data_IF_344892652004
#
_entry.id   IF_344892652004
#
_cell.length_a   1.000
_cell.length_b   1.000
_cell.length_c   1.000
_cell.angle_alpha   90.00
_cell.angle_beta   90.00
_cell.angle_gamma   90.00
#
_symmetry.space_group_name_H-M   'P 1'
#
loop_
_entity.id
_entity.type
_entity.pdbx_description
1 polymer ?
#
# COMPACT_ATOMS: atom_id res chain seq x y z
N UNK A 1 4.02 0.79 -9.31
CA UNK A 1 4.90 0.79 -8.56
C UNK A 1 4.67 1.20 -7.02
N UNK A 2 3.14 1.41 -6.86
CA UNK A 2 2.91 1.43 -5.22
C UNK A 2 2.21 0.18 -5.04
N UNK A 3 1.59 -0.27 -5.71
CA UNK A 3 1.29 -1.93 -6.06
C UNK A 3 2.38 -3.20 -5.47
N UNK A 4 3.35 -2.92 -6.29
CA UNK A 4 4.49 -3.55 -5.76
C UNK A 4 5.21 -3.03 -4.65
N UNK A 5 5.16 -2.31 -4.37
CA UNK A 5 5.94 -1.69 -3.14
C UNK A 5 5.23 -2.33 -1.54
N UNK A 6 3.90 -2.08 -2.11
CA UNK A 6 2.97 -2.80 -0.95
C UNK A 6 2.91 -4.33 -0.89
N UNK A 7 3.07 -4.82 -2.10
CA UNK A 7 2.48 -6.26 -1.67
C UNK A 7 4.19 -7.23 -1.93
N UNK A 8 4.93 -7.05 -1.92
CA UNK A 8 6.53 -7.78 -2.38
C UNK A 8 7.05 -7.46 -1.31
N UNK A 9 7.81 -8.72 -0.99
CA UNK A 9 8.62 -9.11 -0.37
C UNK A 9 10.03 -8.79 -0.77
N UNK A 10 11.30 -8.43 -0.51
CA UNK A 10 12.74 -8.14 -1.20
C UNK A 10 12.67 -9.68 -2.02
N UNK A 11 12.22 -10.66 -1.70
CA UNK A 11 12.84 -11.80 -2.48
C UNK A 11 12.00 -11.77 -3.72
N UNK A 12 10.78 -11.63 -4.02
CA UNK A 12 9.98 -12.18 -5.55
C UNK A 12 10.33 -11.35 -6.88
N UNK A 13 11.19 -12.30 -7.17
CA UNK A 13 11.84 -12.19 -8.49
C UNK A 13 11.14 -11.35 -9.44
N UNK A 14 9.88 -12.41 -9.51
CA UNK A 14 8.48 -12.01 -10.69
C UNK A 14 8.13 -11.02 -11.17
N UNK A 15 7.70 -10.23 -9.60
CA UNK A 15 7.45 -8.99 -9.43
C UNK A 15 8.13 -7.81 -10.17
N UNK A 16 9.37 -7.86 -9.51
CA UNK A 16 10.59 -7.03 -10.19
C UNK A 16 10.61 -6.93 -12.05
N UNK A 17 10.25 -8.04 -12.22
CA UNK A 17 10.71 -8.52 -13.41
C UNK A 17 8.99 -7.48 -14.34
N UNK A 18 8.14 -7.55 -13.86
CA UNK A 18 7.34 -6.88 -13.79
C UNK A 18 6.76 -5.67 -14.11
N UNK A 19 7.55 -5.38 -13.31
CA UNK A 19 7.87 -3.40 -12.57
C UNK A 19 8.90 -2.93 -13.75
N UNK A 20 9.57 -3.43 -14.43
CA UNK A 20 10.50 -3.57 -15.39
C UNK A 20 10.12 -3.55 -16.27
N UNK A 21 8.62 -4.43 -16.76
CA UNK A 21 8.16 -4.38 -17.99
C UNK A 21 7.31 -2.56 -18.23
N UNK A 22 6.27 -2.60 -17.30
CA UNK A 22 5.52 -1.29 -16.81
C UNK A 22 6.94 0.29 -16.80
N UNK A 23 7.61 -0.27 -16.24
CA UNK A 23 9.09 0.91 -16.63
C UNK A 23 9.18 1.20 -17.83
N UNK A 24 9.66 0.02 -19.02
CA UNK A 24 9.65 0.11 -20.00
C UNK A 24 8.88 0.38 -21.20
N UNK A 25 7.27 0.13 -20.63
CA UNK A 25 6.07 0.78 -21.33
C UNK A 25 5.62 2.22 -21.29
N UNK A 26 6.28 2.74 -19.88
CA UNK A 26 6.29 4.04 -19.74
C UNK A 26 6.81 4.80 -20.32
N UNK A 27 8.04 4.30 -20.24
CA UNK A 27 9.55 5.19 -20.90
C UNK A 27 8.97 5.01 -22.54
N UNK A 28 8.40 3.95 -23.58
CA UNK A 28 8.15 4.00 -24.42
C UNK A 28 6.85 4.95 -24.91
N UNK A 29 5.53 5.24 -23.84
CA UNK A 29 4.37 5.64 -23.96
C UNK A 29 4.69 7.71 -24.05
N UNK A 30 6.04 7.28 -23.14
CA UNK A 30 6.46 9.08 -23.06
C UNK A 30 7.25 9.43 -24.55
N UNK A 31 7.81 8.66 -25.12
CA UNK A 31 8.79 8.50 -26.04
C UNK A 31 7.48 8.87 -27.36
N UNK A 32 6.88 8.41 -27.32
CA UNK A 32 5.57 8.22 -28.59
C UNK A 32 4.86 9.36 -28.26
N UNK A 33 4.35 10.12 -27.00
CA UNK A 33 3.91 11.41 -26.82
C UNK A 33 4.72 12.56 -27.26
N UNK A 34 5.83 11.99 -27.08
CA UNK A 34 6.85 13.45 -27.54
C UNK A 34 7.43 13.05 -28.99
N UNK A 35 7.17 12.46 -29.54
CA UNK A 35 7.25 12.37 -31.31
C UNK A 35 5.78 12.58 -31.51
N UNK A 36 4.70 12.16 -31.21
CA UNK A 36 3.87 12.83 -31.54
C UNK A 36 3.70 14.86 -31.69
N UNK A 37 3.78 15.14 -30.69
CA UNK A 37 4.71 16.59 -31.00
C UNK A 37 4.40 17.31 -32.22
N UNK A 38 5.80 16.22 -32.92
CA UNK A 38 5.66 16.66 -33.77
C UNK A 38 5.51 16.35 -35.21
N UNK A 39 4.81 15.18 -34.85
CA UNK A 39 4.45 14.50 -36.61
C UNK A 39 2.61 14.33 -36.55
N UNK A 40 2.01 14.81 -35.67
CA UNK A 40 0.82 15.36 -35.01
C UNK A 40 0.52 13.40 -35.54
N UNK A 41 0.76 12.56 -35.01
CA UNK A 41 0.77 11.10 -34.77
C UNK A 41 -0.91 10.72 -34.03
N UNK A 42 -0.78 11.50 -32.95
CA UNK A 42 -2.13 11.54 -31.63
C UNK A 42 -3.28 12.85 -31.90
N UNK A 43 -2.89 13.53 -31.92
CA UNK A 43 -3.58 15.31 -32.75
C UNK A 43 -3.05 15.88 -33.17
N UNK A 44 -4.00 16.60 -33.72
CA UNK A 44 -3.91 18.05 -34.64
C UNK A 44 -3.98 19.40 -34.42
N UNK A 45 -3.86 20.35 -34.82
CA UNK A 45 -4.77 21.41 -34.62
C UNK A 45 -5.01 22.35 -35.87
N UNK A 46 -6.21 22.90 -36.07
CA UNK A 46 -6.21 23.38 -37.78
C UNK A 46 -6.17 25.14 -37.63
N UNK A 47 -6.04 25.44 -38.74
CA UNK A 47 -5.73 26.90 -38.73
C UNK A 47 -6.59 27.83 -37.80
N UNK A 48 -7.52 27.93 -37.29
CA UNK A 48 -8.35 28.18 -36.51
C UNK A 48 -8.43 27.39 -34.95
N UNK A 49 -6.84 26.86 -34.13
CA UNK A 49 -6.78 26.19 -33.07
C UNK A 49 -7.51 25.32 -32.55
N UNK A 50 -8.64 24.75 -33.57
CA UNK A 50 -9.31 24.05 -32.74
C UNK A 50 -8.81 21.92 -33.12
N UNK A 51 -9.04 21.47 -32.33
CA UNK A 51 -8.05 20.21 -31.85
C UNK A 51 -9.02 19.37 -32.47
N UNK A 52 -8.30 18.03 -33.18
CA UNK A 52 -8.58 17.17 -33.95
C UNK A 52 -7.63 15.36 -33.53
N UNK A 53 -8.65 15.35 -33.34
CA UNK A 53 -7.91 13.30 -33.77
C UNK A 53 -7.39 12.91 -34.63
N UNK A 54 -6.06 12.92 -34.73
CA UNK A 54 -5.60 12.20 -35.89
C UNK A 54 -6.10 10.69 -35.75
N UNK A 55 -5.47 10.16 -36.71
CA UNK A 55 -5.91 7.90 -37.16
C UNK A 55 -5.18 7.45 -35.73
N UNK A 56 -3.93 8.04 -35.17
CA UNK A 56 -3.06 7.47 -34.45
C UNK A 56 -3.35 7.35 -33.20
N UNK A 57 -4.51 8.59 -32.88
CA UNK A 57 -5.21 8.32 -31.64
C UNK A 57 -5.24 6.83 -30.46
N UNK A 58 -5.85 6.13 -31.22
CA UNK A 58 -5.90 4.77 -30.43
C UNK A 58 -4.99 4.20 -30.12
N UNK A 59 -3.68 4.74 -30.98
CA UNK A 59 -2.33 4.30 -30.23
C UNK A 59 -1.85 4.37 -28.52
N UNK A 60 -2.33 6.08 -28.48
CA UNK A 60 -2.17 6.64 -27.57
C UNK A 60 -2.91 5.72 -26.25
N UNK A 61 -3.80 4.93 -26.47
CA UNK A 61 -4.50 4.07 -25.34
C UNK A 61 -4.02 2.61 -24.67
N UNK A 62 -3.09 2.43 -25.83
CA UNK A 62 -2.61 1.00 -25.72
C UNK A 62 -1.75 0.81 -24.14
N UNK A 63 -0.68 1.81 -24.21
CA UNK A 63 0.42 1.35 -23.23
C UNK A 63 -0.73 1.46 -21.73
N UNK A 64 -1.46 2.72 -21.72
CA UNK A 64 -2.44 2.68 -20.52
C UNK A 64 -3.32 1.17 -20.00
N UNK A 65 -3.58 1.55 -21.11
CA UNK A 65 -4.45 -0.55 -21.41
C UNK A 65 -3.97 -1.33 -20.87
N UNK A 66 -2.59 -1.39 -21.23
CA UNK A 66 -1.49 -2.66 -20.53
C UNK A 66 -0.92 -2.33 -19.37
N UNK A 67 -0.64 -1.70 -19.39
CA UNK A 67 -0.43 -1.11 -17.90
C UNK A 67 -1.44 -1.34 -16.94
N UNK A 68 -2.60 -1.09 -17.38
CA UNK A 68 -3.65 -1.35 -16.19
C UNK A 68 -3.86 -2.64 -16.07
N UNK A 69 -4.03 -3.25 -17.16
CA UNK A 69 -4.16 -4.92 -17.29
C UNK A 69 -2.91 -5.96 -16.33
N UNK A 70 -1.72 -5.21 -16.45
CA UNK A 70 -1.12 -5.86 -15.63
C UNK A 70 -0.76 -5.43 -14.22
N UNK A 71 -1.23 -4.31 -13.81
CA UNK A 71 -1.36 -3.93 -12.41
C UNK A 71 -2.55 -4.61 -11.71
N UNK A 72 -3.78 -4.55 -12.81
CA UNK A 72 -5.32 -5.86 -12.34
C UNK A 72 -4.47 -6.75 -11.95
N UNK A 73 -4.05 -7.42 -13.62
CA UNK A 73 -3.21 -9.33 -12.83
C UNK A 73 -2.67 -9.16 -11.11
N UNK A 74 -1.80 -8.03 -11.40
CA UNK A 74 -1.09 -7.85 -9.72
C UNK A 74 -2.32 -7.64 -8.76
N UNK A 75 -3.35 -7.17 -8.48
CA UNK A 75 -4.10 -6.79 -7.65
C UNK A 75 -4.46 -8.33 -7.08
N UNK A 76 -5.05 -9.20 -8.49
CA UNK A 76 -5.87 -10.32 -8.30
C UNK A 76 -5.01 -11.37 -8.33
N UNK A 77 -3.87 -11.32 -8.33
CA UNK A 77 -2.89 -12.47 -8.09
C UNK A 77 -2.72 -12.43 -6.21
N UNK A 78 -2.44 -11.29 -5.85
CA UNK A 78 -2.18 -10.51 -4.39
C UNK A 78 -3.17 -10.44 -3.54
N UNK A 79 -4.52 -10.75 -3.68
CA UNK A 79 -5.64 -10.38 -3.23
C UNK A 79 -5.69 -10.75 -1.85
N UNK A 80 -5.09 -12.11 -1.51
CA UNK A 80 -4.99 -12.63 -0.13
C UNK A 80 -4.05 -12.36 1.02
N UNK A 81 -3.20 -11.20 0.44
CA UNK A 81 -3.00 -10.48 0.88
C UNK A 81 -2.77 -9.00 1.57
N UNK A 82 -4.16 -8.45 0.76
CA UNK A 82 -4.01 -7.11 0.82
C UNK A 82 -5.88 -7.25 1.25
N UNK A 83 -5.94 -5.87 2.69
CA UNK A 83 -7.50 -6.09 3.29
C UNK A 83 -7.92 -5.54 1.92
N UNK A 84 -9.30 -5.86 2.52
CA UNK A 84 -11.23 -5.58 1.57
C UNK A 84 -11.10 -4.63 0.96
N UNK A 85 -10.29 -3.52 2.45
CA UNK A 85 -10.62 -1.72 2.18
C UNK A 85 -9.65 -1.31 0.79
N UNK A 86 -8.12 -2.11 1.55
CA UNK A 86 -7.08 -1.71 0.09
C UNK A 86 -7.68 -2.36 -1.10
N UNK A 87 -7.98 -3.36 -1.33
CA UNK A 87 -8.61 -4.12 -2.33
C UNK A 87 -9.31 -3.25 -3.45
N UNK A 88 -10.36 -2.83 -2.44
CA UNK A 88 -11.27 -1.91 -3.26
C UNK A 88 -11.26 -0.68 -3.93
N UNK A 89 -10.06 -0.08 -3.06
CA UNK A 89 -9.68 1.04 -3.12
C UNK A 89 -8.52 1.38 -4.46
N UNK A 90 -7.84 0.50 -4.02
CA UNK A 90 -6.70 -0.01 -5.44
C UNK A 90 -7.50 -0.43 -6.89
N UNK A 91 -8.61 -0.80 -6.62
CA UNK A 91 -9.44 -1.44 -7.93
C UNK A 91 -10.35 -0.21 -8.26
N UNK A 92 -11.06 0.37 -7.18
CA UNK A 92 -11.81 1.61 -8.07
C UNK A 92 -10.93 2.21 -9.02
N UNK A 93 -9.55 2.87 -8.50
CA UNK A 93 -8.25 2.95 -9.00
C UNK A 93 -8.09 2.85 -10.62
N UNK A 94 -8.66 1.45 -10.68
CA UNK A 94 -8.20 0.24 -12.05
C UNK A 94 -9.68 0.93 -12.81
N UNK A 95 -10.58 0.81 -12.48
CA UNK A 95 -12.15 0.63 -12.74
C UNK A 95 -12.54 1.84 -13.15
N UNK A 96 -12.35 2.85 -12.59
CA UNK A 96 -13.17 4.03 -12.42
C UNK A 96 -12.57 5.32 -13.77
N UNK A 97 -11.07 5.28 -13.98
CA UNK A 97 -10.51 5.53 -15.14
C UNK A 97 -11.41 4.94 -16.51
N UNK A 98 -11.67 3.51 -16.57
CA UNK A 98 -11.89 2.72 -17.80
C UNK A 98 -13.10 3.55 -18.33
N UNK A 99 -14.06 3.26 -17.09
CA UNK A 99 -15.32 3.67 -17.33
C UNK A 99 -15.59 5.09 -17.92
N UNK A 100 -14.94 5.53 -16.92
CA UNK A 100 -14.23 7.35 -17.83
C UNK A 100 -14.33 7.29 -18.96
N UNK A 101 -13.36 6.50 -19.59
CA UNK A 101 -13.21 6.53 -21.52
C UNK A 101 -13.99 6.24 -22.11
N UNK A 102 -14.88 5.06 -21.45
CA UNK A 102 -15.99 4.45 -22.57
C UNK A 102 -16.90 5.47 -22.43
N UNK A 103 -17.46 6.50 -21.35
CA UNK A 103 -18.36 7.40 -21.13
C UNK A 103 -17.63 7.87 -22.32
N UNK A 104 -16.05 8.65 -22.19
CA UNK A 104 -15.83 9.59 -23.01
C UNK A 104 -15.58 9.60 -24.24
N UNK A 105 -15.88 8.23 -24.65
CA UNK A 105 -15.78 7.88 -26.23
C UNK A 105 -17.06 8.22 -27.03
N UNK A 106 -18.19 8.19 -26.21
CA UNK A 106 -19.32 7.95 -27.03
C UNK A 106 -20.18 9.99 -26.66
N UNK A 107 -19.49 10.56 -25.72
CA UNK A 107 -19.42 12.03 -25.10
C UNK A 107 -18.18 12.50 -25.08
N UNK A 108 -18.08 13.04 -26.66
CA UNK A 108 -16.84 13.95 -27.09
C UNK A 108 -17.08 15.24 -26.02
N UNK A 109 -16.06 15.90 -25.57
CA UNK A 109 -15.57 17.33 -24.62
C UNK A 109 -15.42 17.18 -23.11
N UNK A 110 -15.75 16.37 -22.77
CA UNK A 110 -15.70 16.11 -20.98
C UNK A 110 -14.40 15.15 -20.62
N UNK A 111 -13.72 16.28 -20.10
CA UNK A 111 -12.35 15.49 -19.58
C UNK A 111 -12.86 14.29 -17.79
N UNK A 112 -13.86 13.37 -18.03
CA UNK A 112 -14.29 12.52 -17.27
C UNK A 112 -12.70 11.49 -16.38
N UNK A 113 -12.10 11.68 -17.44
CA UNK A 113 -10.85 10.66 -17.15
C UNK A 113 -9.99 11.52 -15.97
N UNK A 114 -9.58 12.63 -15.87
CA UNK A 114 -8.78 12.54 -15.16
C UNK A 114 -9.31 13.00 -13.67
N UNK A 115 -11.18 13.25 -13.30
CA UNK A 115 -11.59 13.55 -12.33
C UNK A 115 -11.87 12.09 -11.91
N UNK A 116 -12.19 11.40 -12.71
CA UNK A 116 -12.34 10.34 -12.02
C UNK A 116 -10.86 9.22 -11.62
N UNK A 117 -9.88 9.75 -11.75
CA UNK A 117 -8.50 9.26 -11.17
C UNK A 117 -8.40 10.34 -10.16
N UNK A 118 -8.60 11.63 -10.15
CA UNK A 118 -8.65 12.40 -8.93
C UNK A 118 -9.52 11.72 -7.41
N UNK A 119 -10.30 11.48 -8.30
CA UNK A 119 -11.79 10.52 -7.01
C UNK A 119 -10.86 9.89 -6.52
N UNK A 120 -10.51 8.50 -7.35
CA UNK A 120 -9.77 7.64 -6.74
C UNK A 120 -9.02 7.38 -6.62
N UNK A 121 -7.46 8.27 -6.65
CA UNK A 121 -6.33 8.70 -5.81
C UNK A 121 -6.87 9.10 -4.13
N UNK A 122 -8.13 10.12 -3.81
CA UNK A 122 -8.33 10.74 -2.94
C UNK A 122 -8.89 9.27 -1.89
N UNK A 123 -9.68 8.04 -2.49
CA UNK A 123 -10.19 6.55 -2.24
C UNK A 123 -8.89 6.05 -1.48
N UNK A 124 -7.82 6.06 -2.18
CA UNK A 124 -7.08 5.46 -2.39
C UNK A 124 -5.78 5.79 -0.93
N UNK A 125 -6.02 7.03 -1.23
CA UNK A 125 -5.54 8.01 0.23
C UNK A 125 -6.12 7.85 1.68
N UNK A 126 -7.60 7.89 1.63
CA UNK A 126 -8.24 7.64 2.74
C UNK A 126 -8.24 6.49 3.59
N UNK A 127 -8.16 5.48 2.52
CA UNK A 127 -8.35 3.77 2.93
C UNK A 127 -6.70 3.66 3.04
N UNK A 128 -5.71 4.12 2.57
CA UNK A 128 -4.42 4.26 2.95
C UNK A 128 -4.00 4.67 4.62
N UNK A 129 -4.09 5.79 4.75
CA UNK A 129 -4.40 7.01 6.30
C UNK A 129 -5.36 5.64 7.20
N UNK A 130 -5.94 5.29 6.80
CA UNK A 130 -6.85 4.21 7.43
C UNK A 130 -6.30 2.96 8.19
N UNK A 131 -5.49 2.43 7.29
CA UNK A 131 -4.70 1.20 7.43
C UNK A 131 -3.45 1.37 8.41
N UNK A 132 -3.01 2.63 7.84
CA UNK A 132 -1.59 3.07 8.91
C UNK A 132 -1.88 3.20 10.64
N UNK A 133 -2.91 3.73 10.48
CA UNK A 133 -3.35 4.46 11.47
C UNK A 133 -3.78 2.93 12.42
N UNK A 134 -4.05 2.14 12.17
CA UNK A 134 -4.93 0.71 12.36
C UNK A 134 -3.19 -0.02 12.91
N UNK A 135 -2.68 -0.39 11.82
CA UNK A 135 -1.77 -1.10 11.87
C UNK A 135 -0.30 -0.20 13.32
N UNK A 136 -0.70 1.22 13.48
CA UNK A 136 0.38 2.20 14.45
C UNK A 136 -0.42 1.60 15.78
N UNK A 137 -1.91 1.36 16.37
CA UNK A 137 -2.31 1.13 16.96
C UNK A 137 -2.15 -0.12 17.22
N UNK A 138 -2.18 -1.28 16.76
CA UNK A 138 -1.72 -2.93 16.68
C UNK A 138 -0.09 -3.14 16.94
N UNK A 139 0.82 -1.89 17.05
CA UNK A 139 2.37 -2.02 16.84
C UNK A 139 2.17 -1.59 18.90
N UNK A 140 1.28 -0.05 18.57
CA UNK A 140 1.43 0.35 20.35
C UNK A 140 1.11 -1.00 21.05
N UNK A 141 -0.22 -1.43 21.02
CA UNK A 141 -1.00 -2.12 21.50
C UNK A 141 -0.16 -3.31 22.35
N UNK A 142 0.84 -4.50 21.15
CA UNK A 142 1.60 -4.94 21.27
C UNK A 142 2.70 -4.62 21.95
N UNK A 143 3.79 -3.62 21.61
CA UNK A 143 4.13 -3.17 22.53
C UNK A 143 3.85 -3.03 23.85
N UNK A 144 3.22 -2.59 24.08
CA UNK A 144 2.66 -2.55 25.64
C UNK A 144 2.60 -3.98 26.79
N UNK A 145 1.66 -5.15 25.96
CA UNK A 145 1.48 -6.40 25.97
C UNK A 145 3.12 -6.92 26.42
N UNK A 146 4.26 -6.93 25.23
CA UNK A 146 5.40 -6.68 25.47
C UNK A 146 6.08 -6.71 26.88
N UNK A 147 6.04 -5.25 27.19
CA UNK A 147 6.40 -4.24 28.38
C UNK A 147 5.95 -5.03 29.27
N UNK A 148 4.77 -5.60 29.68
CA UNK A 148 3.59 -6.04 30.57
C UNK A 148 4.84 -7.03 30.85
N UNK A 149 5.01 -7.93 29.87
CA UNK A 149 5.69 -9.71 30.13
C UNK A 149 7.15 -9.56 30.51
N UNK A 150 7.28 -8.17 30.22
CA UNK A 150 9.04 -8.01 30.39
C UNK A 150 9.20 -7.76 31.95
N UNK A 151 8.28 -6.87 32.40
CA UNK A 151 7.87 -6.80 33.64
C UNK A 151 7.69 -7.68 34.37
N UNK A 152 6.96 -8.42 34.62
CA UNK A 152 6.61 -9.83 35.07
C UNK A 152 7.42 -10.78 34.74
N UNK A 153 8.79 -11.09 34.07
CA UNK A 153 9.62 -11.64 33.71
C UNK A 153 10.65 -11.54 34.45
N UNK A 154 11.20 -9.55 35.00
CA UNK A 154 12.06 -9.35 35.37
C UNK A 154 11.55 -9.40 36.92
N UNK A 155 10.68 -9.61 37.16
CA UNK A 155 9.83 -9.87 38.51
C UNK A 155 9.89 -11.46 39.18
N UNK A 156 9.85 -12.00 38.58
CA UNK A 156 9.75 -13.38 38.39
C UNK A 156 11.61 -14.07 38.51
N UNK A 157 12.04 -13.43 38.08
CA UNK A 157 13.58 -13.79 37.85
C UNK A 157 14.35 -13.06 39.36
N UNK A 158 14.01 -11.93 40.02
CA UNK A 158 13.98 -11.08 40.94
C UNK A 158 13.66 -12.17 42.21
N UNK A 159 12.97 -12.78 42.05
CA UNK A 159 12.21 -13.98 42.85
C UNK A 159 12.86 -15.37 42.77
N UNK A 160 13.40 -15.78 41.90
CA UNK A 160 14.06 -17.14 41.68
C UNK A 160 15.69 -16.90 42.19
N UNK A 161 16.63 -15.51 41.78
CA UNK A 161 17.57 -14.67 42.39
C UNK A 161 17.31 -15.01 43.58
N UNK A 162 16.64 -14.26 44.12
CA UNK A 162 16.57 -14.33 46.12
C UNK A 162 16.34 -15.80 46.42
N UNK A 163 15.26 -16.55 46.07
CA UNK A 163 15.44 -18.11 46.22
C UNK A 163 16.28 -18.78 46.17
N UNK A 164 17.43 -18.54 45.01
CA UNK A 164 18.78 -19.19 45.08
C UNK A 164 19.72 -18.70 45.90
N UNK A 165 19.87 -17.46 46.48
CA UNK A 165 20.62 -16.96 47.56
C UNK A 165 19.98 -16.90 48.85
N UNK A 166 19.27 -17.58 49.07
CA UNK A 166 18.51 -17.56 50.44
C UNK A 166 18.62 -18.82 51.00
N UNK A 167 19.30 -19.81 50.61
CA UNK A 167 18.79 -21.67 50.49
C UNK A 167 19.78 -22.24 51.99
N UNK A 168 19.97 -21.14 52.76
CA UNK A 168 20.48 -21.67 54.32
C UNK A 168 18.99 -21.18 55.05
N UNK A 169 17.84 -20.16 54.85
CA UNK A 169 16.77 -19.28 55.63
C UNK A 169 15.51 -19.50 54.77
N UNK A 170 14.51 -20.68 54.88
CA UNK A 170 13.75 -20.64 53.72
C UNK A 170 12.64 -19.57 54.75
N UNK A 171 12.38 -18.89 55.51
CA UNK A 171 11.92 -18.53 56.55
C UNK A 171 12.10 -17.26 55.90
N UNK A 172 13.24 -16.15 56.06
CA UNK A 172 13.73 -15.15 55.53
C UNK A 172 13.54 -15.10 53.75
N UNK A 173 13.80 -15.91 53.21
CA UNK A 173 13.73 -15.73 51.65
C UNK A 173 12.34 -15.75 51.58
N UNK A 174 11.09 -16.66 52.23
CA UNK A 174 9.78 -16.01 51.99
C UNK A 174 9.10 -14.83 52.33
N UNK A 175 9.60 -14.30 53.19
CA UNK A 175 9.05 -13.24 53.65
C UNK A 175 9.23 -11.99 52.75
N UNK A 176 10.99 -11.95 52.24
CA UNK A 176 11.12 -11.19 51.07
C UNK A 176 10.79 -11.67 49.40
N UNK A 177 10.57 -12.61 49.80
CA UNK A 177 9.39 -13.04 48.10
C UNK A 177 7.89 -12.35 48.40
N UNK A 178 7.11 -12.22 49.61
CA UNK A 178 6.19 -12.09 49.59
C UNK A 178 6.43 -10.55 50.03
N UNK A 179 7.32 -9.64 50.18
CA UNK A 179 7.64 -8.66 49.89
C UNK A 179 7.51 -7.84 48.63
N UNK A 180 8.27 -8.72 47.69
CA UNK A 180 8.39 -8.03 46.11
C UNK A 180 6.96 -8.32 45.42
N UNK A 181 6.38 -9.59 45.64
CA UNK A 181 5.42 -9.77 45.38
C UNK A 181 4.24 -8.69 45.42
N UNK A 182 3.97 -8.27 47.08
CA UNK A 182 3.52 -7.48 47.40
C UNK A 182 3.27 -5.63 47.31
N UNK A 183 5.15 -5.27 46.71
CA UNK A 183 5.21 -3.86 45.77
C UNK A 183 4.48 -4.29 44.58
N UNK A 184 4.97 -5.27 43.93
CA UNK A 184 4.29 -5.16 42.66
C UNK A 184 2.33 -5.45 42.67
N UNK A 185 2.22 -5.71 43.73
CA UNK A 185 0.77 -5.73 43.15
C UNK A 185 -0.04 -4.45 44.09
N UNK A 186 0.89 -3.58 44.80
CA UNK A 186 0.65 -2.70 45.50
C UNK A 186 0.56 -1.26 44.22
N UNK A 187 1.32 -1.43 42.96
CA UNK A 187 1.63 0.18 42.18
C UNK A 187 0.90 -0.12 41.45
#
# INVERSE_FOLDING_TARGET
>A
YYICAMLLTPEENVALKRVKVVRALCCVGLALVVVSQFTGLYYTFDASNVYHRSAGYPISMIVPVVAMALDGSLLLQYRARISRGMFLATGSYLVLPLLAISIQIVHYGLALVDLAIGVAMVLMFLVSIKEQNEAMLRLETSRAQIAEKLEIATVLNRCVEKLSTGGRDLDKATNELLGVISDYFAA
#
